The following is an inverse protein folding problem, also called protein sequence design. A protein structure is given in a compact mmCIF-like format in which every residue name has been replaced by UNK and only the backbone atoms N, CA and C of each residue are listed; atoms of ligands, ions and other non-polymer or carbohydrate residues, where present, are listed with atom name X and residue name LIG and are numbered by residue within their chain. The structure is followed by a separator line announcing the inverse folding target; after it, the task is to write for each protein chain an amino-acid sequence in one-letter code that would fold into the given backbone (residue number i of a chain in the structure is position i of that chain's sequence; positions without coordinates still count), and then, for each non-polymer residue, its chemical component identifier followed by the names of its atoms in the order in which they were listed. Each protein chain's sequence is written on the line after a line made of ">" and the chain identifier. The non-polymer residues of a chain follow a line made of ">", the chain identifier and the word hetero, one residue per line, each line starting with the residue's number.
data_IF_820076733017
#
_entry.id   IF_820076733017
#
_cell.length_a   1.000
_cell.length_b   1.000
_cell.length_c   1.000
_cell.angle_alpha   90.00
_cell.angle_beta   90.00
_cell.angle_gamma   90.00
#
_symmetry.space_group_name_H-M   'P 1'
#
loop_
_entity.id
_entity.type
_entity.pdbx_description
1 polymer ?
#
# COMPACT_ATOMS: atom_id res chain seq x y z
N UNK A 1 12.22 -21.40 30.34
CA UNK A 1 12.98 -19.99 30.33
C UNK A 1 11.96 -19.07 29.38
N UNK A 2 11.31 -18.31 29.66
CA UNK A 2 9.97 -18.02 28.85
C UNK A 2 10.27 -16.77 29.51
N UNK A 3 10.93 -15.66 29.58
CA UNK A 3 11.38 -14.15 29.65
C UNK A 3 10.27 -13.76 29.32
N UNK A 4 9.17 -12.84 29.90
CA UNK A 4 8.43 -12.26 29.37
C UNK A 4 7.37 -12.11 28.20
N UNK A 5 6.53 -13.50 28.19
CA UNK A 5 5.96 -13.71 27.49
C UNK A 5 4.40 -12.55 27.18
N UNK A 6 3.90 -12.37 26.18
CA UNK A 6 3.15 -11.69 25.75
C UNK A 6 2.25 -10.81 26.37
N UNK A 7 1.70 -11.45 27.18
CA UNK A 7 0.69 -11.12 28.60
C UNK A 7 1.26 -9.76 29.09
N UNK A 8 2.91 -10.11 29.63
CA UNK A 8 3.69 -8.62 30.42
C UNK A 8 3.37 -7.43 29.33
N UNK A 9 3.49 -7.65 27.97
CA UNK A 9 3.62 -6.37 27.19
C UNK A 9 2.38 -6.00 27.21
N UNK A 10 1.20 -6.53 26.94
CA UNK A 10 0.19 -6.56 26.75
C UNK A 10 -0.77 -5.65 28.23
N UNK A 11 -0.36 -6.43 29.68
CA UNK A 11 -0.85 -5.62 30.55
C UNK A 11 0.15 -4.30 31.07
N UNK A 12 1.61 -4.09 30.18
CA UNK A 12 1.91 -2.75 30.29
C UNK A 12 1.31 -1.59 29.40
N UNK A 13 1.21 -2.12 28.28
CA UNK A 13 -0.14 -1.32 27.35
C UNK A 13 -1.14 -1.06 27.60
N UNK A 14 -2.21 -1.86 28.19
CA UNK A 14 -3.36 -1.46 29.29
C UNK A 14 -3.04 -0.61 30.17
N UNK A 15 -2.11 -0.36 30.87
CA UNK A 15 -1.64 0.56 32.22
C UNK A 15 -1.16 2.00 31.30
N UNK A 16 -0.19 1.84 30.12
CA UNK A 16 0.12 3.05 29.63
C UNK A 16 -1.59 3.76 28.95
N UNK A 17 -2.09 3.06 28.25
CA UNK A 17 -3.71 3.38 27.79
C UNK A 17 -4.33 4.11 28.83
N UNK A 18 -4.41 3.22 30.18
CA UNK A 18 -5.09 4.19 31.37
C UNK A 18 -4.67 5.20 31.89
N UNK A 19 -3.07 5.76 31.52
CA UNK A 19 -2.58 6.99 32.20
C UNK A 19 -2.76 7.69 30.98
N UNK A 20 -2.52 7.58 29.71
CA UNK A 20 -2.85 9.08 28.72
C UNK A 20 -4.38 8.56 28.71
N UNK A 21 -4.71 8.10 28.25
CA UNK A 21 -6.44 7.74 28.01
C UNK A 21 -6.61 7.34 26.48
N UNK A 22 -7.37 6.50 26.54
CA UNK A 22 -7.46 6.13 24.79
C UNK A 22 -8.18 6.52 23.81
N UNK A 23 -7.62 8.04 24.09
CA UNK A 23 -8.51 9.06 22.92
C UNK A 23 -6.90 9.71 22.80
N UNK A 24 -6.01 9.41 23.56
CA UNK A 24 -4.44 10.39 23.29
C UNK A 24 -3.54 9.49 21.95
N UNK A 25 -3.91 8.03 22.48
CA UNK A 25 -3.15 7.32 21.83
C UNK A 25 -3.24 7.52 20.12
N UNK A 26 -4.41 7.16 19.28
CA UNK A 26 -4.97 7.74 18.34
C UNK A 26 -4.38 8.91 17.74
N UNK A 27 -5.09 10.06 18.51
CA UNK A 27 -4.62 11.34 18.08
C UNK A 27 -2.84 11.74 17.98
N UNK A 28 -2.37 10.88 18.99
CA UNK A 28 -0.98 11.01 18.46
C UNK A 28 -0.13 10.11 17.14
N UNK A 29 -0.83 9.39 17.03
CA UNK A 29 -0.58 7.73 15.87
C UNK A 29 -0.63 8.43 14.43
N UNK A 30 -1.60 9.59 14.83
CA UNK A 30 -2.06 10.08 13.28
C UNK A 30 -1.54 11.07 13.36
N UNK A 31 -0.79 12.03 13.89
CA UNK A 31 0.20 12.62 13.92
C UNK A 31 1.24 12.02 13.44
N UNK A 32 2.04 11.50 13.88
CA UNK A 32 3.31 10.58 13.54
C UNK A 32 3.12 9.77 12.36
N UNK A 33 2.10 9.38 12.37
CA UNK A 33 1.83 8.32 10.79
C UNK A 33 1.81 8.81 9.68
N UNK A 34 1.03 10.04 10.08
CA UNK A 34 1.13 11.05 8.38
C UNK A 34 2.20 11.15 8.33
N UNK A 35 3.39 12.27 9.42
CA UNK A 35 4.90 12.28 8.89
C UNK A 35 5.75 11.09 8.74
N UNK A 36 5.44 10.18 9.02
CA UNK A 36 6.49 8.85 8.44
C UNK A 36 5.45 8.36 7.43
N UNK A 37 4.34 8.68 7.04
CA UNK A 37 3.64 8.14 5.86
C UNK A 37 3.81 9.35 4.29
N UNK A 38 4.20 10.37 4.71
CA UNK A 38 5.10 11.51 4.02
C UNK A 38 6.57 11.60 3.87
N UNK A 39 7.22 11.03 4.81
CA UNK A 39 8.60 10.66 4.60
C UNK A 39 9.00 9.79 3.60
N UNK A 40 8.05 8.37 4.17
CA UNK A 40 7.88 7.28 2.88
C UNK A 40 8.13 7.77 1.39
N UNK A 41 6.82 8.50 1.28
CA UNK A 41 6.33 8.93 -0.11
C UNK A 41 7.50 9.72 -0.49
N UNK A 42 8.14 10.61 -0.07
CA UNK A 42 9.27 11.63 -0.22
C UNK A 42 10.78 10.95 -0.92
N UNK A 43 10.95 9.33 -0.13
CA UNK A 43 12.22 8.71 -0.40
C UNK A 43 11.84 7.49 -1.48
N UNK A 44 10.71 7.26 -1.76
CA UNK A 44 10.01 6.70 -2.76
C UNK A 44 9.87 7.61 -3.87
N UNK A 45 9.51 8.51 -4.00
CA UNK A 45 9.62 9.61 -4.75
C UNK A 45 11.02 9.78 -5.65
N UNK A 46 12.16 10.25 -4.64
CA UNK A 46 13.30 10.05 -5.03
C UNK A 46 14.10 8.84 -5.37
N UNK A 47 13.80 7.92 -5.22
CA UNK A 47 13.87 6.70 -4.99
C UNK A 47 13.47 6.20 -7.07
N UNK A 48 12.44 6.87 -7.33
CA UNK A 48 11.87 6.52 -8.39
C UNK A 48 12.26 7.54 -9.55
N UNK A 49 12.68 9.10 -8.73
CA UNK A 49 13.36 9.56 -10.09
C UNK A 49 14.78 9.53 -10.37
N UNK A 50 15.35 8.80 -9.22
CA UNK A 50 16.86 8.06 -9.51
C UNK A 50 17.00 6.59 -10.02
N UNK A 51 15.77 5.61 -10.17
CA UNK A 51 15.09 4.69 -11.22
C UNK A 51 15.12 4.91 -12.56
N UNK A 52 14.38 6.13 -13.38
CA UNK A 52 14.08 6.53 -14.48
C UNK A 52 14.97 7.05 -15.10
N UNK A 53 16.30 7.37 -14.76
CA UNK A 53 17.25 7.39 -15.59
C UNK A 53 18.16 6.41 -16.26
N UNK A 54 17.95 4.99 -15.71
CA UNK A 54 18.15 3.81 -15.80
C UNK A 54 17.45 2.88 -16.85
N UNK A 55 15.99 3.58 -16.93
CA UNK A 55 15.51 2.35 -17.86
C UNK A 55 14.44 3.03 -19.14
N UNK A 56 15.21 3.88 -19.67
CA UNK A 56 14.53 4.46 -21.23
C UNK A 56 15.85 4.11 -21.82
N UNK A 57 16.23 2.60 -22.38
CA UNK A 57 16.16 1.89 -23.52
C UNK A 57 16.15 0.30 -23.17
N UNK A 58 14.86 0.02 -23.87
CA UNK A 58 13.94 -1.61 -24.23
C UNK A 58 12.42 -1.32 -24.00
N UNK A 59 11.99 -0.96 -24.20
CA UNK A 59 10.39 -1.28 -24.34
C UNK A 59 9.91 -0.79 -25.59
N UNK A 60 10.63 -0.48 -26.81
CA UNK A 60 9.74 -0.31 -28.39
C UNK A 60 9.99 -1.32 -29.61
N UNK A 61 9.26 -2.59 -29.23
CA UNK A 61 8.64 -3.09 -30.47
C UNK A 61 8.15 -4.15 -29.70
N UNK A 62 7.05 -4.62 -30.64
CA UNK A 62 6.36 -5.00 -30.52
C UNK A 62 4.85 -4.99 -29.49
N UNK A 63 3.61 -4.87 -30.24
CA UNK A 63 3.07 -5.54 -31.20
C UNK A 63 1.76 -5.79 -31.15
N UNK A 64 1.09 -5.64 -31.97
CA UNK A 64 -0.68 -5.63 -31.92
C UNK A 64 -1.42 -6.27 -30.62
N UNK A 65 -2.66 -5.72 -30.58
CA UNK A 65 -3.76 -6.24 -29.84
C UNK A 65 -3.88 -8.08 -30.70
N UNK A 66 -4.45 -8.91 -29.72
CA UNK A 66 -5.90 -8.78 -29.76
C UNK A 66 -6.52 -9.25 -28.45
N UNK A 67 -7.66 -8.30 -28.20
CA UNK A 67 -8.54 -8.53 -27.59
C UNK A 67 -9.36 -9.48 -27.22
N UNK A 68 -9.45 -10.43 -26.23
CA UNK A 68 -10.12 -11.35 -25.55
C UNK A 68 -11.56 -10.61 -25.38
N UNK A 69 -12.38 -11.52 -25.72
CA UNK A 69 -13.60 -11.61 -26.19
C UNK A 69 -14.18 -13.05 -25.44
N UNK A 70 -14.97 -12.58 -24.32
CA UNK A 70 -15.86 -13.40 -23.63
C UNK A 70 -16.87 -12.36 -22.68
N UNK A 71 -17.49 -12.41 -23.57
CA UNK A 71 -18.94 -11.96 -22.96
C UNK A 71 -19.95 -11.67 -24.46
N UNK A 72 -20.50 -13.73 -24.33
CA UNK A 72 -21.75 -13.52 -25.53
C UNK A 72 -22.84 -12.91 -24.75
N UNK A 73 -23.42 -12.08 -25.99
CA UNK A 73 -25.10 -12.43 -26.10
C UNK A 73 -25.15 -12.36 -27.72
N UNK A 74 -25.46 -13.84 -28.21
CA UNK A 74 -27.09 -13.92 -29.11
C UNK A 74 -27.47 -12.46 -29.63
N UNK A 75 -27.40 -13.21 -31.04
CA UNK A 75 -28.50 -12.53 -32.01
C UNK A 75 -28.19 -11.01 -32.93
N UNK A 76 -27.64 -11.58 -33.93
CA UNK A 76 -28.67 -11.45 -35.28
C UNK A 76 -27.96 -11.85 -36.34
N UNK A 77 -28.26 -13.07 -36.92
CA UNK A 77 -27.67 -13.50 -38.53
C UNK A 77 -28.53 -12.87 -39.21
N UNK A 78 -28.00 -11.89 -40.54
CA UNK A 78 -28.41 -11.75 -41.75
C UNK A 78 -29.70 -11.23 -42.62
N UNK A 79 -28.84 -9.92 -43.09
CA UNK A 79 -29.39 -9.08 -44.18
C UNK A 79 -28.40 -8.18 -44.64
N UNK A 80 -27.77 -7.65 -45.73
CA UNK A 80 -27.86 -7.83 -47.11
C UNK A 80 -26.81 -8.14 -47.67
#
# INVERSE_FOLDING_TARGET
>A
MGSFSISHWLVILAVVVLLFGAKKIPELAKGVGQGIKDFKKAIKEDEQAKTTVDQVETKLESGATPTATTSTPSDEKKSV
#
